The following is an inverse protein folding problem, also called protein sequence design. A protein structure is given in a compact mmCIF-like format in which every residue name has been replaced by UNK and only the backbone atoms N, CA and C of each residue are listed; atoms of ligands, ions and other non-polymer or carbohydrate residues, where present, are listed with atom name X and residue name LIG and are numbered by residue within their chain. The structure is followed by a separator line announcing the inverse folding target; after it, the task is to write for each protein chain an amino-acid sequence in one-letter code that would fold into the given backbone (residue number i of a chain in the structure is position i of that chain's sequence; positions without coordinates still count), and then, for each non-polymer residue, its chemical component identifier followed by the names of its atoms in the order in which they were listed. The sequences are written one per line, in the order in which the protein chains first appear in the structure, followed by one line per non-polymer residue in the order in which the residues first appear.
data_IF_132029151897
#
_entry.id   IF_132029151897
#
_cell.length_a   1.000
_cell.length_b   1.000
_cell.length_c   1.000
_cell.angle_alpha   90.00
_cell.angle_beta   90.00
_cell.angle_gamma   90.00
#
_symmetry.space_group_name_H-M   'P 1'
#
loop_
_entity.id
_entity.type
_entity.pdbx_description
1 polymer ?
#
# COMPACT_ATOMS: atom_id res chain seq x y z
N UNK A 1 -0.74 -2.61 -39.24
CA UNK A 1 -2.23 -3.30 -39.75
C UNK A 1 -3.42 -2.61 -38.24
N UNK A 2 -4.28 -2.35 -38.65
CA UNK A 2 -5.63 -1.98 -37.65
C UNK A 2 -6.31 -2.90 -37.28
N UNK A 3 -6.59 -2.63 -35.80
CA UNK A 3 -7.73 -3.44 -34.84
C UNK A 3 -8.99 -2.94 -35.23
N UNK A 4 -9.90 -4.03 -36.00
CA UNK A 4 -11.21 -3.33 -35.51
C UNK A 4 -12.12 -3.29 -34.42
N UNK A 5 -12.56 -2.40 -33.93
CA UNK A 5 -13.47 -2.64 -32.63
C UNK A 5 -14.73 -2.65 -33.46
N UNK A 6 -15.39 -3.35 -32.83
CA UNK A 6 -17.07 -3.77 -32.83
C UNK A 6 -17.89 -3.76 -31.78
N UNK A 7 -18.53 -2.31 -31.28
CA UNK A 7 -19.56 -2.61 -30.18
C UNK A 7 -20.96 -2.63 -30.40
N UNK A 8 -21.66 -2.82 -30.00
CA UNK A 8 -23.10 -3.17 -29.44
C UNK A 8 -23.94 -4.27 -30.36
N UNK A 9 -24.71 -5.21 -29.87
CA UNK A 9 -26.45 -5.22 -29.80
C UNK A 9 -26.98 -5.47 -28.56
N UNK A 10 -27.93 -4.44 -28.21
CA UNK A 10 -29.07 -5.13 -27.43
C UNK A 10 -29.83 -6.08 -27.59
N UNK A 11 -29.90 -7.10 -26.23
CA UNK A 11 -30.76 -8.12 -26.35
C UNK A 11 -31.66 -7.98 -24.76
N UNK A 12 -32.63 -7.06 -25.67
CA UNK A 12 -34.22 -6.86 -24.97
C UNK A 12 -35.36 -8.22 -24.71
N UNK A 13 -35.01 -9.03 -23.63
CA UNK A 13 -35.88 -9.93 -23.43
C UNK A 13 -36.79 -10.25 -22.20
N UNK A 14 -38.12 -9.56 -23.00
CA UNK A 14 -39.76 -9.65 -21.25
C UNK A 14 -39.71 -11.02 -21.58
N UNK A 15 -40.68 -10.79 -20.21
CA UNK A 15 -42.19 -12.34 -20.15
C UNK A 15 -41.53 -13.16 -19.57
N UNK A 16 -41.66 -13.32 -18.08
CA UNK A 16 -42.08 -14.36 -17.08
C UNK A 16 -42.81 -14.39 -15.88
N UNK A 17 -43.64 -14.92 -15.62
CA UNK A 17 -45.14 -14.02 -14.40
C UNK A 17 -44.17 -15.13 -12.98
N UNK A 18 -44.95 -14.52 -11.85
CA UNK A 18 -45.40 -14.96 -11.42
C UNK A 18 -44.55 -16.00 -9.78
N UNK A 19 -45.20 -14.85 -8.61
CA UNK A 19 -45.37 -15.43 -7.40
C UNK A 19 -44.97 -14.64 -6.21
N UNK A 20 -46.24 -14.38 -5.90
CA UNK A 20 -46.82 -13.66 -4.43
C UNK A 20 -46.33 -15.10 -3.31
N UNK A 21 -45.42 -14.77 -2.61
CA UNK A 21 -45.29 -15.40 -0.69
C UNK A 21 -45.16 -14.42 0.02
N UNK A 22 -45.92 -13.80 1.05
CA UNK A 22 -45.67 -12.86 2.22
C UNK A 22 -44.53 -13.81 2.49
N UNK A 23 -43.50 -12.71 3.00
CA UNK A 23 -42.48 -13.04 4.39
C UNK A 23 -42.16 -12.22 5.00
N UNK A 24 -42.38 -11.38 6.44
CA UNK A 24 -41.87 -10.89 7.31
C UNK A 24 -40.63 -11.17 7.36
N UNK A 25 -39.35 -10.27 6.85
CA UNK A 25 -38.15 -10.15 7.05
C UNK A 25 -38.07 -8.97 7.99
N UNK A 26 -37.76 -8.74 9.02
CA UNK A 26 -37.68 -7.85 9.85
C UNK A 26 -35.69 -7.36 9.17
N UNK A 27 -35.71 -6.11 9.01
CA UNK A 27 -34.57 -5.62 8.72
C UNK A 27 -33.12 -6.21 9.69
N UNK A 28 -32.80 -7.53 9.68
CA UNK A 28 -31.93 -7.70 9.94
C UNK A 28 -30.34 -6.77 10.05
N UNK A 29 -30.47 -5.78 11.16
CA UNK A 29 -29.10 -4.96 11.40
C UNK A 29 -28.22 -5.71 11.29
N UNK A 30 -27.42 -6.48 10.22
CA UNK A 30 -26.14 -7.33 10.74
C UNK A 30 -25.39 -6.22 10.19
N UNK A 31 -24.79 -4.97 11.22
CA UNK A 31 -23.77 -4.34 11.48
C UNK A 31 -22.65 -5.71 11.52
N UNK A 32 -22.19 -6.40 9.99
CA UNK A 32 -21.06 -6.78 10.44
C UNK A 32 -20.24 -5.48 10.21
N UNK A 33 -19.11 -5.33 11.38
CA UNK A 33 -18.28 -4.67 11.33
C UNK A 33 -17.31 -5.23 10.52
N UNK A 34 -17.50 -4.91 9.28
CA UNK A 34 -16.53 -5.23 8.07
C UNK A 34 -15.72 -5.08 8.31
N UNK A 35 -14.71 -5.55 9.00
CA UNK A 35 -12.98 -5.02 9.22
C UNK A 35 -12.54 -5.09 8.24
N UNK A 36 -13.10 -4.47 6.73
CA UNK A 36 -11.88 -4.55 5.84
C UNK A 36 -10.91 -4.53 5.97
N UNK A 37 -9.65 -5.54 5.61
CA UNK A 37 -8.86 -5.23 5.67
C UNK A 37 -7.87 -4.40 5.05
N UNK A 38 -6.53 -3.27 5.77
CA UNK A 38 -6.37 -2.45 4.86
C UNK A 38 -6.20 -2.01 3.68
N UNK A 39 -6.71 -1.39 3.11
CA UNK A 39 -6.61 -1.25 1.73
C UNK A 39 -4.79 -0.98 1.38
N UNK A 40 -4.31 -2.01 1.14
CA UNK A 40 -2.94 -1.62 0.66
C UNK A 40 -2.17 -0.51 -0.28
N UNK A 41 -3.05 -0.36 -1.25
CA UNK A 41 -2.99 0.91 -1.52
C UNK A 41 -3.07 2.40 -1.19
N UNK A 42 -3.94 2.32 0.25
CA UNK A 42 -4.13 3.14 1.40
C UNK A 42 -2.78 3.47 1.97
N UNK A 43 -2.63 2.59 2.21
CA UNK A 43 -1.20 2.07 3.26
C UNK A 43 -0.05 3.43 2.55
N UNK A 44 0.48 2.65 1.44
CA UNK A 44 1.50 3.10 0.21
C UNK A 44 1.24 4.32 0.32
N UNK A 45 0.09 4.93 -0.24
CA UNK A 45 -0.10 6.56 -0.03
C UNK A 45 -0.09 7.35 0.98
N UNK A 46 -0.75 6.51 2.24
CA UNK A 46 -0.24 7.19 3.37
C UNK A 46 1.60 7.37 3.96
N UNK A 47 2.03 6.49 3.58
CA UNK A 47 3.40 6.38 3.67
C UNK A 47 4.33 7.24 2.96
N UNK A 48 3.93 7.38 1.38
CA UNK A 48 4.44 8.24 0.68
C UNK A 48 3.57 9.92 1.14
N UNK A 49 2.73 9.69 1.77
CA UNK A 49 2.51 11.34 2.50
C UNK A 49 3.16 11.94 3.61
N UNK A 50 3.61 10.76 4.36
CA UNK A 50 4.22 11.51 5.56
C UNK A 50 5.57 10.76 5.69
N UNK A 51 6.05 10.46 4.93
CA UNK A 51 7.42 10.18 4.66
C UNK A 51 7.86 10.35 2.63
N UNK A 52 7.91 11.61 2.45
CA UNK A 52 8.23 12.40 1.41
C UNK A 52 9.63 12.05 0.83
N UNK A 53 10.23 11.94 2.25
CA UNK A 53 11.86 11.42 1.42
C UNK A 53 12.06 9.98 0.80
N UNK A 54 10.84 9.25 0.43
CA UNK A 54 10.96 8.21 -0.36
C UNK A 54 11.12 8.65 -1.81
N UNK A 55 10.03 9.77 -2.02
CA UNK A 55 10.07 10.43 -2.95
C UNK A 55 11.03 11.00 -4.04
N UNK A 56 11.74 11.96 -2.67
CA UNK A 56 12.88 12.17 -3.01
C UNK A 56 14.36 11.45 -3.50
N UNK A 57 14.64 10.29 -2.71
CA UNK A 57 15.25 9.66 -2.87
C UNK A 57 15.00 8.88 -4.16
N UNK A 58 13.95 8.26 -4.27
CA UNK A 58 13.52 7.57 -5.86
C UNK A 58 14.01 8.00 -6.80
N UNK A 59 13.17 9.83 -7.18
CA UNK A 59 14.16 10.78 -8.02
C UNK A 59 15.82 10.81 -8.15
N UNK A 60 16.12 11.19 -7.28
CA UNK A 60 17.97 10.89 -6.67
C UNK A 60 18.73 9.83 -7.85
N UNK A 61 17.94 8.22 -7.21
CA UNK A 61 18.48 7.16 -7.68
C UNK A 61 17.94 6.55 -9.54
N UNK A 62 16.96 7.21 -9.40
CA UNK A 62 16.59 7.49 -10.97
C UNK A 62 17.68 8.25 -11.87
N UNK A 63 17.57 9.32 -11.24
CA UNK A 63 18.82 10.12 -12.39
C UNK A 63 20.09 9.52 -12.33
N UNK A 64 20.72 9.47 -11.13
CA UNK A 64 22.11 8.37 -11.11
C UNK A 64 22.12 8.00 -11.60
N UNK A 65 20.96 6.44 -11.96
CA UNK A 65 21.20 5.01 -12.37
C UNK A 65 21.09 5.24 -14.01
N UNK A 66 20.31 6.61 -14.51
CA UNK A 66 19.73 7.23 -15.64
C UNK A 66 18.24 5.93 -16.15
N UNK A 67 17.56 5.70 -15.15
CA UNK A 67 16.25 4.94 -14.52
C UNK A 67 16.62 3.61 -14.91
N UNK A 68 17.67 3.12 -14.93
CA UNK A 68 18.03 1.11 -14.06
C UNK A 68 17.39 0.72 -13.22
N UNK A 69 17.48 1.81 -12.37
CA UNK A 69 17.19 1.38 -10.76
C UNK A 69 15.91 1.95 -10.62
N UNK A 70 15.18 1.75 -9.63
CA UNK A 70 13.90 2.21 -9.12
C UNK A 70 13.75 1.47 -7.89
N UNK A 71 13.29 2.92 -7.14
CA UNK A 71 12.54 2.26 -5.49
C UNK A 71 11.37 2.04 -5.51
N UNK A 72 11.49 1.04 -4.88
CA UNK A 72 9.90 0.79 -4.67
C UNK A 72 9.58 0.42 -3.28
N UNK A 73 8.04 0.43 -2.74
CA UNK A 73 7.49 -0.21 -1.63
C UNK A 73 7.10 -1.26 -1.87
N UNK A 74 7.35 -2.29 -0.21
CA UNK A 74 6.06 -3.63 0.00
C UNK A 74 5.77 -3.10 1.33
N UNK A 75 4.38 -4.11 1.64
CA UNK A 75 4.09 -4.07 2.82
C UNK A 75 3.68 -5.56 2.93
N UNK A 76 4.44 -6.04 4.18
CA UNK A 76 5.15 -7.10 4.81
C UNK A 76 3.77 -7.28 5.63
N UNK A 77 2.18 -8.03 4.86
CA UNK A 77 1.08 -8.37 5.61
C UNK A 77 1.71 -9.60 6.55
N UNK A 78 2.77 -10.56 6.15
CA UNK A 78 2.47 -11.42 7.15
C UNK A 78 3.29 -12.05 8.33
N UNK A 79 4.19 -10.66 8.36
CA UNK A 79 5.06 -10.71 9.27
C UNK A 79 4.70 -9.66 10.41
N UNK A 80 3.48 -9.04 10.49
CA UNK A 80 2.60 -8.06 11.19
C UNK A 80 3.45 -8.03 12.78
N UNK A 81 3.49 -7.14 13.44
CA UNK A 81 4.01 -6.69 15.03
C UNK A 81 2.84 -5.93 15.88
N UNK A 82 1.68 -6.47 16.44
CA UNK A 82 0.82 -5.90 16.86
C UNK A 82 0.01 -5.36 15.77
N UNK A 83 -0.59 -4.48 15.85
CA UNK A 83 -1.05 -3.75 14.72
C UNK A 83 -0.33 -2.82 13.48
N UNK A 84 0.57 -2.78 14.07
CA UNK A 84 1.57 -2.21 12.58
C UNK A 84 2.11 -3.39 11.89
N UNK A 85 1.99 -3.03 10.08
CA UNK A 85 2.68 -3.75 9.20
C UNK A 85 4.33 -3.11 8.92
N UNK A 86 5.64 -4.05 8.93
CA UNK A 86 6.61 -4.01 7.95
C UNK A 86 6.36 -3.37 6.81
N UNK A 87 7.02 -2.50 6.26
CA UNK A 87 7.37 -1.64 5.16
C UNK A 87 8.43 -1.49 4.94
N UNK A 88 9.11 -2.47 3.55
CA UNK A 88 10.24 -2.29 2.58
C UNK A 88 10.38 -1.07 1.74
N UNK A 89 11.11 -0.40 2.05
CA UNK A 89 11.49 0.85 1.01
C UNK A 89 13.11 0.42 0.60
N UNK A 90 13.09 -0.05 -1.09
CA UNK A 90 14.04 -0.71 -1.40
C UNK A 90 14.32 -0.43 -2.60
N UNK A 91 15.66 -0.20 -3.32
CA UNK A 91 16.27 -0.27 -4.69
C UNK A 91 15.51 -1.72 -5.50
N UNK A 92 15.29 -1.36 -6.79
CA UNK A 92 14.57 -2.82 -7.16
C UNK A 92 15.68 -2.86 -8.61
N UNK A 93 16.83 -3.94 -8.90
CA UNK A 93 17.91 -4.02 -9.41
C UNK A 93 17.50 -4.98 -10.34
N UNK A 94 18.17 -4.91 -11.81
CA UNK A 94 17.62 -6.39 -12.72
C UNK A 94 18.16 -7.88 -11.97
N UNK A 95 19.02 -7.49 -11.40
CA UNK A 95 19.22 -8.82 -10.38
C UNK A 95 19.25 -9.24 -9.14
N UNK A 96 18.74 -7.59 -8.06
CA UNK A 96 18.92 -7.95 -6.79
C UNK A 96 17.98 -6.89 -6.01
N UNK A 97 17.76 -6.53 -5.05
CA UNK A 97 17.08 -5.62 -4.46
C UNK A 97 18.01 -5.30 -3.60
N UNK A 98 18.00 -3.83 -2.71
CA UNK A 98 18.57 -3.48 -1.58
C UNK A 98 17.90 -2.93 -0.97
N UNK A 99 17.13 -3.24 0.29
CA UNK A 99 16.67 -1.98 1.63
C UNK A 99 17.33 -1.09 2.01
N UNK A 100 16.79 0.08 1.22
CA UNK A 100 16.85 1.56 1.80
C UNK A 100 16.58 1.60 3.41
N UNK A 101 15.15 1.42 3.84
CA UNK A 101 14.69 1.59 4.80
C UNK A 101 13.67 0.82 5.32
N UNK A 102 13.33 0.68 6.67
CA UNK A 102 12.03 -0.18 6.97
C UNK A 102 11.77 0.78 7.99
N UNK A 103 10.18 1.24 7.32
CA UNK A 103 9.44 1.61 8.31
C UNK A 103 8.38 0.35 9.22
N UNK A 104 7.43 0.88 9.72
CA UNK A 104 6.23 0.19 10.70
C UNK A 104 5.04 1.22 10.36
N UNK A 105 4.21 1.27 9.53
CA UNK A 105 2.65 1.75 9.57
C UNK A 105 1.66 0.40 10.29
N UNK A 106 1.17 1.66 11.05
CA UNK A 106 0.11 0.84 11.59
C UNK A 106 -1.63 0.49 10.67
N UNK A 107 -1.95 -0.60 10.99
CA UNK A 107 -2.80 -1.37 10.08
C UNK A 107 -4.52 0.18 9.60
N UNK A 108 -3.96 1.23 10.19
CA UNK A 108 -5.16 2.09 10.07
C UNK A 108 -4.68 2.99 9.37
N UNK A 109 -2.88 2.89 8.47
CA UNK A 109 -2.22 4.18 8.01
C UNK A 109 -2.06 5.88 9.55
N UNK A 110 -2.42 5.70 10.44
CA UNK A 110 -2.39 6.69 11.53
C UNK A 110 -1.18 6.74 11.99
N UNK A 111 0.05 5.90 11.83
CA UNK A 111 1.08 6.26 12.52
C UNK A 111 2.19 5.44 11.55
N UNK A 112 3.32 5.93 11.93
CA UNK A 112 4.38 5.29 11.03
C UNK A 112 5.34 5.85 11.86
N UNK A 113 6.54 4.32 11.90
CA UNK A 113 7.92 4.71 12.25
C UNK A 113 8.77 3.85 12.02
N UNK A 114 9.94 4.41 12.17
CA UNK A 114 11.30 3.64 11.11
C UNK A 114 12.00 3.08 12.49
N UNK A 115 12.41 1.46 11.54
CA UNK A 115 13.35 0.51 12.27
C UNK A 115 14.86 1.18 12.42
N UNK A 116 15.19 1.70 12.90
CA UNK A 116 16.96 1.69 13.53
C UNK A 116 17.71 0.82 13.29
N UNK A 117 18.10 0.72 12.33
CA UNK A 117 18.93 -0.93 11.41
C UNK A 117 20.27 -0.98 12.18
N UNK A 118 21.06 -0.33 12.96
CA UNK A 118 22.29 -0.65 13.97
C UNK A 118 21.40 -0.51 14.95
N UNK A 119 20.58 -0.35 15.98
CA UNK A 119 20.17 -0.09 17.33
C UNK A 119 18.94 -1.72 17.53
N UNK A 120 18.41 -2.03 16.10
CA UNK A 120 17.19 -2.78 15.89
C UNK A 120 16.18 -2.44 17.20
N UNK A 121 16.09 -0.86 17.22
CA UNK A 121 14.87 0.03 18.31
C UNK A 121 13.99 0.70 16.68
N UNK A 122 12.80 0.08 17.08
CA UNK A 122 11.27 1.25 16.43
C UNK A 122 11.56 2.94 17.39
N UNK A 123 11.94 4.00 16.30
CA UNK A 123 11.83 4.91 16.29
C UNK A 123 10.61 6.45 15.60
N UNK A 124 10.46 6.79 16.26
CA UNK A 124 9.64 7.89 15.43
C UNK A 124 10.28 8.85 14.38
N UNK A 125 9.50 8.90 13.58
CA UNK A 125 10.07 9.51 11.96
C UNK A 125 10.77 10.98 12.43
N UNK A 126 10.67 11.41 13.62
CA UNK A 126 11.19 12.83 14.23
C UNK A 126 12.43 12.65 14.53
N UNK A 127 12.50 11.13 15.48
CA UNK A 127 14.15 10.87 15.41
C UNK A 127 14.82 10.45 14.41
N UNK A 128 14.24 9.33 13.48
CA UNK A 128 14.91 9.24 12.33
C UNK A 128 15.31 10.14 11.44
N UNK A 129 14.60 11.39 10.96
CA UNK A 129 15.18 12.59 10.35
C UNK A 129 16.35 12.87 11.14
N UNK A 130 16.06 13.70 12.28
CA UNK A 130 17.43 14.25 12.92
C UNK A 130 18.51 13.32 13.08
N UNK A 131 18.50 11.97 12.85
CA UNK A 131 19.35 11.47 12.89
C UNK A 131 20.42 10.57 11.54
N UNK A 132 19.13 10.61 10.73
CA UNK A 132 19.92 9.93 9.34
C UNK A 132 20.84 10.45 8.80
N UNK A 133 20.68 12.03 8.63
CA UNK A 133 22.29 12.77 8.09
C UNK A 133 23.69 12.62 8.73
N UNK A 134 23.42 12.02 9.93
CA UNK A 134 24.50 12.33 10.65
C UNK A 134 25.28 11.18 10.68
N UNK A 135 24.95 9.98 9.90
CA UNK A 135 25.34 8.71 8.95
C UNK A 135 26.40 8.98 7.78
N UNK A 136 28.02 8.59 7.69
CA UNK A 136 28.67 8.38 6.78
C UNK A 136 27.62 7.97 5.22
N UNK A 137 27.45 8.61 4.34
CA UNK A 137 27.28 7.80 3.08
C UNK A 137 28.54 6.33 2.72
#
# INVERSE_FOLDING_TARGET
MKKPFFLFIVGLLLIGAGCAVHSDRTPRNTSATDTSAPNETMLIEKLYADVPEISEKSQEIRDVSNGDVTVSVRIDKEHREGDMYPVQVFEDHDTHTVTLWIFYISTTGDTVTHLNELTGEIESLETWRATRDELPE
#
